data_IF_189247878297
#
_entry.id   IF_189247878297
#
_cell.length_a   1.000
_cell.length_b   1.000
_cell.length_c   1.000
_cell.angle_alpha   90.00
_cell.angle_beta   90.00
_cell.angle_gamma   90.00
#
_symmetry.space_group_name_H-M   'P 1'
#
loop_
_entity.id
_entity.type
_entity.pdbx_description
1 polymer ?
#
# COMPACT_ATOMS: atom_id res chain seq x y z
N UNK A 1 -4.62 39.58 8.69
CA UNK A 1 -3.39 39.08 9.80
C UNK A 1 -4.47 37.39 9.82
N UNK A 2 -3.23 36.36 10.36
CA UNK A 2 -2.90 35.26 10.03
C UNK A 2 -3.61 34.62 11.21
N UNK A 3 -4.86 34.05 10.74
CA UNK A 3 -5.58 33.35 12.19
C UNK A 3 -4.52 31.82 12.40
N UNK A 4 -3.64 31.38 13.98
CA UNK A 4 -3.09 30.61 14.08
C UNK A 4 -4.46 29.48 14.44
N UNK A 5 -4.61 28.66 13.96
CA UNK A 5 -5.57 27.39 13.55
C UNK A 5 -5.29 26.62 15.49
N UNK A 6 -5.92 27.07 15.95
CA UNK A 6 -5.83 26.12 17.94
C UNK A 6 -5.98 24.99 17.33
N UNK A 7 -5.58 23.63 16.79
CA UNK A 7 -5.47 22.45 17.25
C UNK A 7 -6.25 22.16 18.66
N UNK A 8 -7.33 21.85 19.04
CA UNK A 8 -7.79 21.17 20.16
C UNK A 8 -6.92 19.77 20.45
N UNK A 9 -6.83 19.08 21.85
CA UNK A 9 -6.57 18.18 21.99
C UNK A 9 -7.15 16.81 20.96
N UNK A 10 -8.71 16.92 21.01
CA UNK A 10 -9.40 16.23 20.10
C UNK A 10 -8.99 15.94 18.82
N UNK A 11 -8.90 17.60 18.08
CA UNK A 11 -8.12 17.18 16.45
C UNK A 11 -6.93 16.81 17.04
N UNK A 12 -5.97 16.67 17.54
CA UNK A 12 -4.87 16.25 17.29
C UNK A 12 -4.77 15.00 17.35
N UNK A 13 -5.84 14.04 18.64
CA UNK A 13 -6.09 12.54 18.59
C UNK A 13 -6.72 12.40 17.65
N UNK A 14 -7.58 12.81 16.54
CA UNK A 14 -8.20 12.55 15.42
C UNK A 14 -7.44 11.87 14.15
N UNK A 15 -6.64 13.49 13.80
CA UNK A 15 -5.45 13.42 12.89
C UNK A 15 -4.64 12.19 13.07
N UNK A 16 -4.21 11.29 14.06
CA UNK A 16 -3.40 10.24 14.45
C UNK A 16 -4.08 9.29 14.30
N UNK A 17 -5.23 8.98 14.90
CA UNK A 17 -6.48 8.01 14.49
C UNK A 17 -6.66 7.99 12.92
N UNK A 18 -6.86 9.09 12.08
CA UNK A 18 -6.94 8.55 10.75
C UNK A 18 -5.64 8.60 9.93
N UNK A 19 -4.48 8.14 10.25
CA UNK A 19 -3.26 7.77 10.08
C UNK A 19 -3.24 6.43 10.64
N UNK A 20 -3.18 6.40 11.81
CA UNK A 20 -2.63 4.30 12.15
C UNK A 20 -3.87 4.11 12.38
N UNK A 21 -5.45 3.98 12.18
CA UNK A 21 -6.17 3.39 11.58
C UNK A 21 -5.48 2.41 10.35
N UNK A 22 -5.54 2.79 9.26
CA UNK A 22 -5.22 2.46 8.09
C UNK A 22 -4.07 2.08 7.54
N UNK A 23 -3.08 2.12 8.70
CA UNK A 23 -1.88 2.49 8.92
C UNK A 23 -1.46 0.74 9.44
N UNK A 24 -2.47 0.26 10.71
CA UNK A 24 -2.74 -0.78 11.31
C UNK A 24 -3.31 -1.92 10.67
N UNK A 25 -4.06 -1.39 9.86
CA UNK A 25 -5.20 -2.48 8.96
C UNK A 25 -4.28 -3.33 8.04
N UNK A 26 -3.54 -1.87 7.38
CA UNK A 26 -2.19 -2.75 6.10
C UNK A 26 -1.13 -3.50 7.00
N UNK A 27 -1.00 -3.11 8.24
CA UNK A 27 0.09 -3.83 8.95
C UNK A 27 -0.48 -5.41 9.12
N UNK A 28 -1.69 -5.45 9.71
CA UNK A 28 -2.53 -6.47 10.08
C UNK A 28 -2.85 -7.52 9.21
N UNK A 29 -3.32 -6.86 7.82
CA UNK A 29 -3.32 -7.87 6.55
C UNK A 29 -2.36 -8.49 6.01
N UNK A 30 -0.71 -7.41 6.18
CA UNK A 30 0.24 -8.16 5.64
C UNK A 30 0.92 -9.22 6.60
N UNK A 31 0.42 -9.14 7.64
CA UNK A 31 0.84 -9.98 8.74
C UNK A 31 -0.14 -11.32 7.83
N UNK A 32 -0.78 -11.20 7.45
CA UNK A 32 -1.75 -12.41 7.37
C UNK A 32 -2.19 -12.28 5.81
N UNK A 33 -1.22 -12.32 5.00
CA UNK A 33 -1.31 -12.72 4.20
C UNK A 33 -2.19 -12.02 2.95
N UNK A 34 -3.18 -11.12 3.75
CA UNK A 34 -4.68 -10.97 2.92
C UNK A 34 -3.75 -9.32 2.33
N UNK A 35 -4.85 -9.04 1.07
CA UNK A 35 -4.52 -7.60 0.48
C UNK A 35 -5.34 -6.52 0.79
N UNK A 36 -4.61 -6.07 2.00
CA UNK A 36 -5.47 -5.26 2.66
C UNK A 36 -5.71 -3.47 1.93
N UNK A 37 -5.20 -3.57 0.72
CA UNK A 37 -5.85 -2.66 -0.47
C UNK A 37 -7.10 -2.67 -0.94
N UNK A 38 -7.23 -3.85 -1.27
CA UNK A 38 -8.08 -4.68 -2.04
C UNK A 38 -9.59 -4.82 -1.41
N UNK A 39 -9.09 -4.88 0.20
CA UNK A 39 -10.19 -5.02 0.81
C UNK A 39 -11.00 -3.55 1.45
N UNK A 40 -9.36 -2.32 1.56
CA UNK A 40 -10.24 -1.54 1.94
C UNK A 40 -10.94 -0.80 1.04
N UNK A 41 -10.45 -0.87 -0.30
CA UNK A 41 -11.30 -0.57 -1.36
C UNK A 41 -12.87 -1.08 -1.55
N UNK A 42 -13.26 -2.20 -1.14
CA UNK A 42 -14.40 -2.84 -1.07
C UNK A 42 -14.99 -2.30 0.47
N UNK A 43 -14.23 -2.34 1.20
CA UNK A 43 -14.86 -2.01 2.54
C UNK A 43 -15.82 -0.50 2.74
N UNK A 44 -14.29 0.58 2.11
CA UNK A 44 -15.04 2.29 2.18
C UNK A 44 -15.89 2.51 0.91
N UNK A 45 -16.10 1.81 -0.05
CA UNK A 45 -17.27 2.05 -0.89
C UNK A 45 -17.04 2.35 -1.57
N UNK A 46 -15.65 2.64 -2.19
CA UNK A 46 -15.21 3.71 -3.41
C UNK A 46 -14.91 2.65 -4.40
N UNK A 47 -16.61 2.70 -4.63
CA UNK A 47 -17.01 2.32 -6.28
C UNK A 47 -17.40 3.48 -7.20
N UNK A 48 -16.90 4.60 -6.86
CA UNK A 48 -17.41 5.70 -7.59
C UNK A 48 -16.50 5.63 -9.07
N UNK A 49 -16.97 5.23 -10.40
CA UNK A 49 -16.30 5.14 -11.16
C UNK A 49 -15.17 4.73 -11.86
N UNK A 50 -15.77 3.28 -12.19
CA UNK A 50 -15.77 2.87 -13.71
C UNK A 50 -17.41 1.93 -13.90
N UNK A 51 -18.03 2.85 -14.96
CA UNK A 51 -19.04 1.83 -15.51
C UNK A 51 -19.26 0.29 -15.16
N UNK A 52 -19.99 -0.25 -14.83
CA UNK A 52 -21.11 -0.94 -15.49
C UNK A 52 -22.44 -1.21 -14.06
N UNK A 53 -23.27 -0.77 -14.78
CA UNK A 53 -25.06 -0.44 -13.72
C UNK A 53 -25.22 -1.63 -13.20
N UNK A 54 -25.52 -1.93 -12.24
CA UNK A 54 -26.94 -2.15 -11.53
C UNK A 54 -26.17 -2.87 -10.18
N UNK A 55 -26.36 -2.82 -8.98
CA UNK A 55 -26.86 -3.53 -8.04
C UNK A 55 -27.49 -2.98 -6.84
N UNK A 56 -28.89 -2.36 -7.14
CA UNK A 56 -29.78 -2.44 -6.14
C UNK A 56 -29.53 -3.67 -4.99
N UNK A 57 -29.75 -3.25 -3.72
CA UNK A 57 -29.98 -4.29 -2.43
C UNK A 57 -31.02 -5.52 -3.12
N UNK A 58 -30.21 -6.58 -3.14
CA UNK A 58 -31.08 -7.85 -2.44
C UNK A 58 -30.30 -9.10 -3.03
N UNK A 59 -29.89 -10.11 -2.23
CA UNK A 59 -29.76 -11.29 -2.16
C UNK A 59 -30.01 -12.50 -3.21
N UNK A 60 -29.08 -13.57 -3.63
CA UNK A 60 -28.64 -14.55 -4.22
C UNK A 60 -28.97 -14.68 -5.30
N UNK A 61 -28.06 -15.11 -6.60
CA UNK A 61 -27.92 -16.10 -7.28
C UNK A 61 -26.62 -16.05 -8.29
N UNK A 62 -25.70 -17.64 -7.45
CA UNK A 62 -25.32 -17.26 -8.85
C UNK A 62 -25.24 -17.55 -9.96
N UNK A 63 -24.00 -16.90 -10.78
CA UNK A 63 -22.88 -17.39 -11.76
C UNK A 63 -21.80 -17.03 -11.94
N UNK A 64 -20.72 -18.47 -11.92
CA UNK A 64 -19.47 -18.54 -12.44
C UNK A 64 -19.71 -18.63 -13.74
N UNK A 65 -18.88 -18.63 -14.97
CA UNK A 65 -17.12 -17.88 -14.75
C UNK A 65 -16.42 -17.40 -15.67
N UNK A 66 -16.44 -16.21 -15.16
CA UNK A 66 -15.45 -15.31 -15.65
C UNK A 66 -13.66 -15.88 -15.33
N UNK A 67 -13.71 -16.25 -14.07
CA UNK A 67 -12.50 -16.79 -13.63
C UNK A 67 -11.16 -16.79 -14.27
N UNK A 68 -11.35 -17.54 -15.88
CA UNK A 68 -9.98 -18.58 -16.38
C UNK A 68 -9.61 -17.62 -17.35
N UNK A 69 -9.82 -16.19 -17.45
CA UNK A 69 -9.08 -15.20 -17.81
C UNK A 69 -8.13 -14.47 -16.94
N UNK A 70 -9.11 -13.35 -16.15
CA UNK A 70 -8.06 -12.97 -15.59
C UNK A 70 -7.19 -13.27 -14.50
N UNK A 71 -6.93 -14.49 -14.19
CA UNK A 71 -5.79 -14.99 -13.84
C UNK A 71 -5.01 -15.84 -14.55
N UNK A 72 -4.67 -15.46 -15.73
CA UNK A 72 -3.37 -15.49 -16.35
C UNK A 72 -2.72 -14.41 -16.46
N UNK A 73 -3.62 -13.06 -16.68
CA UNK A 73 -3.03 -11.72 -16.53
C UNK A 73 -2.36 -11.23 -15.34
N UNK A 74 -2.92 -11.88 -14.13
CA UNK A 74 -2.84 -11.62 -12.89
C UNK A 74 -1.68 -12.11 -11.98
N UNK A 75 -1.13 -13.67 -12.76
CA UNK A 75 -0.21 -14.40 -12.85
C UNK A 75 0.91 -13.71 -12.81
N UNK A 76 1.07 -13.19 -14.23
CA UNK A 76 2.33 -12.46 -15.33
C UNK A 76 2.71 -11.16 -14.80
N UNK A 77 1.37 -10.40 -13.83
CA UNK A 77 2.26 -8.88 -13.21
C UNK A 77 2.51 -9.24 -11.73
N UNK A 78 1.76 -10.42 -11.08
CA UNK A 78 2.69 -10.97 -9.86
C UNK A 78 4.39 -11.19 -9.89
N UNK A 79 4.41 -11.76 -11.26
CA UNK A 79 5.83 -12.37 -11.60
C UNK A 79 7.02 -11.19 -11.72
N UNK A 80 6.20 -9.98 -12.51
CA UNK A 80 7.32 -9.14 -12.62
C UNK A 80 7.43 -8.30 -11.47
N UNK A 81 6.16 -7.91 -10.66
CA UNK A 81 6.37 -7.59 -9.73
C UNK A 81 7.15 -8.02 -8.73
N UNK A 82 7.20 -9.35 -8.59
CA UNK A 82 8.36 -9.79 -7.62
C UNK A 82 9.77 -9.70 -8.23
N UNK A 83 9.89 -9.47 -9.43
CA UNK A 83 11.14 -9.78 -10.24
C UNK A 83 11.78 -8.39 -9.91
N UNK A 84 10.82 -7.29 -10.25
CA UNK A 84 10.72 -5.89 -9.49
C UNK A 84 11.25 -5.22 -8.45
N UNK A 85 10.76 -6.20 -7.12
CA UNK A 85 11.46 -6.14 -6.13
C UNK A 85 12.71 -6.48 -5.51
N UNK A 86 13.10 -7.97 -6.38
CA UNK A 86 14.44 -8.16 -6.06
C UNK A 86 15.61 -7.34 -6.77
N UNK A 87 15.11 -6.63 -8.06
CA UNK A 87 15.96 -6.04 -8.69
C UNK A 87 16.28 -4.43 -7.47
N UNK A 88 14.97 -3.79 -7.29
CA UNK A 88 15.07 -2.97 -6.06
C UNK A 88 15.84 -3.30 -4.77
N UNK A 89 15.50 -4.02 -4.47
CA UNK A 89 16.23 -5.11 -2.87
C UNK A 89 17.82 -4.84 -3.30
N UNK A 90 18.36 -5.78 -4.47
CA UNK A 90 19.66 -5.58 -4.76
C UNK A 90 20.41 -4.45 -5.25
N UNK A 91 19.62 -2.94 -5.25
CA UNK A 91 19.87 -1.49 -5.76
C UNK A 91 20.47 -1.21 -4.61
N UNK A 92 18.98 -1.42 -3.66
CA UNK A 92 19.33 -0.93 -1.80
C UNK A 92 20.84 -1.36 -1.40
N UNK A 93 20.82 -3.10 -1.26
CA UNK A 93 22.11 -3.24 -0.68
C UNK A 93 22.94 -2.93 -1.62
N UNK A 94 23.43 -2.44 -2.61
CA UNK A 94 24.66 -2.22 -3.45
C UNK A 94 24.37 -0.25 -3.22
N UNK A 95 23.36 -0.01 -2.76
CA UNK A 95 23.69 2.18 -2.30
C UNK A 95 23.93 1.82 -1.19
N UNK A 96 23.51 0.63 0.09
CA UNK A 96 24.18 1.04 1.26
C UNK A 96 25.71 0.79 1.88
N UNK A 97 26.23 -0.60 0.20
CA UNK A 97 27.45 -0.61 0.57
C UNK A 97 28.49 0.78 -0.14
N UNK A 98 27.96 0.83 -1.45
CA UNK A 98 28.31 2.20 -1.41
C UNK A 98 28.46 3.50 -0.50
N UNK A 99 27.55 4.05 0.00
CA UNK A 99 27.32 4.42 1.25
C UNK A 99 28.46 4.00 2.19
N UNK A 100 28.37 2.84 2.90
CA UNK A 100 29.33 2.47 3.54
C UNK A 100 31.01 2.81 3.45
N UNK A 101 30.95 2.53 2.16
CA UNK A 101 32.54 2.77 1.37
C UNK A 101 32.79 4.06 1.41
N UNK A 102 31.97 5.26 0.98
CA UNK A 102 32.41 6.89 1.31
C UNK A 102 32.01 6.94 2.51
N UNK A 103 31.54 6.56 3.48
CA UNK A 103 31.91 7.19 4.84
C UNK A 103 33.06 6.92 5.18
N UNK A 104 33.48 5.83 5.05
CA UNK A 104 35.18 5.06 5.40
C UNK A 104 36.40 6.26 4.84
N UNK A 105 35.78 6.12 3.62
CA UNK A 105 36.91 6.95 2.78
C UNK A 105 36.96 8.45 3.58
N UNK A 106 35.65 8.82 3.93
CA UNK A 106 35.55 10.31 4.15
C UNK A 106 36.15 9.94 5.80
N UNK A 107 36.27 9.09 6.78
CA UNK A 107 36.47 9.22 7.64
C UNK A 107 37.85 9.11 7.90
N UNK A 108 38.51 8.29 6.78
CA UNK A 108 39.86 8.63 7.02
C UNK A 108 40.88 9.63 6.02
N UNK A 109 40.20 10.62 5.50
CA UNK A 109 40.30 11.91 5.06
C UNK A 109 40.10 12.72 6.15
N UNK A 110 39.12 12.79 7.24
CA UNK A 110 39.11 13.62 8.49
C UNK A 110 39.81 13.00 9.76
N UNK A 111 40.97 12.20 9.55
CA UNK A 111 41.95 11.73 10.25
C UNK A 111 43.16 12.04 10.08
#
# INVERSE_FOLDING_TARGET
>A
MASRFKLTGFARFFFALVIIVPLAYFGASYLNGEDGWGNLKKMVGIDLAEDDADDTTTLDQKTEPESKRATKSDNAEIDRLKKRISELEKENERLEQTIKNREREIELLKK
#
